data_IF_329350304069
#
_entry.id   IF_329350304069
#
_cell.length_a   1.000
_cell.length_b   1.000
_cell.length_c   1.000
_cell.angle_alpha   90.00
_cell.angle_beta   90.00
_cell.angle_gamma   90.00
#
_symmetry.space_group_name_H-M   'P 1'
#
loop_
_entity.id
_entity.type
_entity.pdbx_description
1 polymer ?
#
# COMPACT_ATOMS: atom_id res chain seq x y z
N UNK A 1 -20.47 -0.54 -0.64
CA UNK A 1 -20.06 0.55 -0.24
C UNK A 1 -20.07 1.00 -1.86
N UNK A 2 -20.27 2.37 -1.59
CA UNK A 2 -20.71 3.17 -2.74
C UNK A 2 -19.57 4.29 -3.42
N UNK A 3 -19.32 4.26 -4.45
CA UNK A 3 -18.19 4.74 -4.92
C UNK A 3 -18.31 6.04 -4.53
N UNK A 4 -17.14 6.70 -3.85
CA UNK A 4 -16.99 8.20 -2.89
C UNK A 4 -15.55 9.57 -3.78
N UNK A 5 -15.76 10.12 -3.54
CA UNK A 5 -14.80 11.20 -4.29
C UNK A 5 -13.48 11.35 -3.36
N UNK A 6 -13.34 10.95 -2.11
CA UNK A 6 -12.75 10.55 -1.21
C UNK A 6 -12.63 9.21 -0.32
N UNK A 7 -11.40 9.05 0.41
CA UNK A 7 -11.17 8.37 1.07
C UNK A 7 -11.12 8.44 2.70
N UNK A 8 -10.84 9.97 2.37
CA UNK A 8 -9.59 10.56 3.38
C UNK A 8 -10.48 10.35 5.38
N UNK A 9 -12.06 10.70 4.67
CA UNK A 9 -12.97 10.43 6.38
C UNK A 9 -12.93 9.10 6.60
N UNK A 10 -12.95 7.97 5.86
CA UNK A 10 -12.67 6.72 6.39
C UNK A 10 -11.67 6.44 6.96
N UNK A 11 -10.77 6.59 6.21
CA UNK A 11 -9.31 6.69 6.80
C UNK A 11 -8.72 7.30 8.16
N UNK A 12 -9.26 8.31 8.24
CA UNK A 12 -9.11 9.35 9.30
C UNK A 12 -9.65 8.70 10.61
N UNK A 13 -10.93 7.54 10.55
CA UNK A 13 -11.68 7.37 11.03
C UNK A 13 -11.21 5.29 11.57
N UNK A 14 -10.54 5.22 10.84
CA UNK A 14 -9.92 3.93 10.95
C UNK A 14 -8.90 3.35 11.83
N UNK A 15 -8.85 2.70 12.58
CA UNK A 15 -7.68 2.00 13.18
C UNK A 15 -6.57 0.89 12.72
N UNK A 16 -7.07 -0.06 11.65
CA UNK A 16 -6.61 -0.68 10.70
C UNK A 16 -7.45 -0.70 9.27
N UNK A 17 -6.89 -0.71 8.00
CA UNK A 17 -7.40 -0.99 6.57
C UNK A 17 -7.07 -2.35 6.09
N UNK A 18 -8.40 -2.60 4.75
CA UNK A 18 -7.37 -4.11 4.76
C UNK A 18 -7.93 -4.05 3.17
N UNK A 19 -7.12 -3.95 2.59
CA UNK A 19 -7.24 -3.39 0.88
C UNK A 19 -6.92 -4.56 -0.24
N UNK A 20 -7.68 -4.59 -1.32
CA UNK A 20 -7.59 -5.66 -2.05
C UNK A 20 -6.31 -5.63 -3.36
N UNK A 21 -4.81 -5.16 -2.75
CA UNK A 21 -3.75 -4.20 -3.49
C UNK A 21 -3.96 -3.36 -4.80
N UNK A 22 -5.27 -2.67 -4.70
CA UNK A 22 -5.46 -1.21 -5.47
C UNK A 22 -4.07 -0.25 -5.19
N UNK A 23 -3.27 0.10 -6.03
CA UNK A 23 -1.91 1.20 -5.69
C UNK A 23 -2.39 2.41 -4.95
N UNK A 24 -3.32 2.88 -5.55
CA UNK A 24 -3.85 3.98 -4.90
C UNK A 24 -4.60 3.86 -3.92
N UNK A 25 -5.22 2.98 -3.45
CA UNK A 25 -6.21 3.16 -2.09
C UNK A 25 -4.88 2.99 -1.38
N UNK A 26 -3.83 1.63 -1.62
CA UNK A 26 -2.68 1.06 -0.44
C UNK A 26 -2.04 2.69 -0.07
N UNK A 27 -0.86 3.53 -1.41
CA UNK A 27 -0.39 4.57 -1.29
C UNK A 27 -1.32 5.90 -0.06
N UNK A 28 -2.68 6.00 -0.36
CA UNK A 28 -3.09 7.04 0.03
C UNK A 28 -3.09 6.48 2.04
N UNK A 29 -3.93 5.13 2.15
CA UNK A 29 -3.53 4.95 3.23
C UNK A 29 -2.23 4.92 3.89
N UNK A 30 -0.90 4.34 3.54
CA UNK A 30 -0.11 4.28 3.66
C UNK A 30 0.67 6.16 4.35
N UNK A 31 0.26 7.09 3.38
CA UNK A 31 0.47 8.55 3.10
C UNK A 31 0.02 8.97 4.86
N UNK A 32 -1.77 8.60 5.17
CA UNK A 32 -1.87 8.74 6.13
C UNK A 32 -1.64 8.12 7.31
N UNK A 33 -0.70 7.29 7.51
CA UNK A 33 0.07 6.37 8.50
C UNK A 33 -0.57 5.61 8.95
N UNK A 34 -1.78 4.90 8.36
CA UNK A 34 -2.69 4.07 8.71
C UNK A 34 -2.07 2.02 8.24
N UNK A 35 -2.21 1.28 9.27
CA UNK A 35 -1.82 0.53 9.60
C UNK A 35 -3.16 -0.16 8.11
N UNK A 36 -2.09 -1.14 7.37
CA UNK A 36 -2.67 -1.96 6.19
C UNK A 36 -2.29 -3.20 6.13
N UNK A 37 -3.17 -4.12 5.88
CA UNK A 37 -3.39 -5.23 4.75
C UNK A 37 -3.42 -5.48 3.52
N UNK A 38 -2.76 -6.14 3.04
CA UNK A 38 -2.88 -6.01 1.51
C UNK A 38 -3.92 -7.23 1.19
N UNK A 39 -4.49 -7.88 0.53
CA UNK A 39 -5.56 -9.02 0.66
C UNK A 39 -5.26 -9.25 -1.18
N UNK A 40 -4.67 -9.90 -1.63
CA UNK A 40 -4.22 -10.61 -3.10
C UNK A 40 -5.38 -11.45 -3.64
N UNK A 41 -5.65 -11.03 -4.46
CA UNK A 41 -6.46 -12.10 -5.79
C UNK A 41 -5.65 -12.82 -6.47
N UNK A 42 -5.10 -13.97 -5.47
CA UNK A 42 -4.46 -15.13 -6.27
C UNK A 42 -4.56 -15.85 -7.34
N UNK A 43 -5.90 -15.17 -8.17
CA UNK A 43 -6.68 -15.78 -9.49
C UNK A 43 -6.85 -14.43 -10.63
N UNK A 44 -6.15 -13.52 -10.51
CA UNK A 44 -6.23 -12.72 -11.35
C UNK A 44 -4.74 -12.56 -12.08
N UNK A 45 -4.94 -12.87 -13.30
CA UNK A 45 -3.57 -13.56 -13.86
C UNK A 45 -2.52 -12.20 -14.00
N UNK A 46 -2.95 -11.09 -13.72
CA UNK A 46 -1.63 -10.19 -14.31
C UNK A 46 -0.74 -9.55 -13.09
N UNK A 47 -0.78 -9.87 -11.58
CA UNK A 47 0.66 -10.03 -10.55
C UNK A 47 1.06 -8.72 -10.31
N UNK A 48 0.48 -7.80 -10.87
CA UNK A 48 1.24 -6.57 -10.07
C UNK A 48 0.56 -6.46 -9.09
N UNK A 49 -0.30 -6.38 -9.18
CA UNK A 49 -1.04 -6.13 -7.22
C UNK A 49 -0.18 -7.07 -6.24
N UNK A 50 0.37 -8.07 -6.85
CA UNK A 50 1.37 -9.43 -6.02
C UNK A 50 2.73 -8.47 -6.09
N UNK A 51 3.39 -7.40 -6.95
CA UNK A 51 4.46 -7.06 -7.09
C UNK A 51 4.64 -6.25 -6.08
N UNK A 52 3.32 -5.27 -6.07
CA UNK A 52 3.34 -3.62 -5.06
C UNK A 52 3.25 -4.35 -3.75
N UNK A 53 2.26 -4.87 -3.26
CA UNK A 53 1.74 -5.81 -1.86
C UNK A 53 3.51 -6.23 -1.56
N UNK A 54 4.47 -7.03 -2.31
CA UNK A 54 5.61 -7.93 -2.28
C UNK A 54 6.76 -6.66 -1.67
N UNK A 55 6.80 -6.07 -2.46
CA UNK A 55 7.65 -4.44 -2.38
C UNK A 55 7.33 -3.89 -1.05
N UNK A 56 6.05 -3.44 -1.07
CA UNK A 56 5.38 -2.94 -0.05
C UNK A 56 5.63 -3.40 1.49
N UNK A 57 5.51 -5.28 1.30
CA UNK A 57 5.82 -6.16 2.37
C UNK A 57 7.55 -6.14 2.85
N UNK A 58 8.27 -6.17 1.93
CA UNK A 58 9.38 -6.44 2.12
C UNK A 58 10.12 -5.10 2.60
N UNK A 59 9.60 -3.89 2.28
CA UNK A 59 10.27 -2.75 3.19
C UNK A 59 9.36 -2.33 4.44
N UNK A 60 8.66 -3.25 5.04
CA UNK A 60 7.80 -3.17 6.06
C UNK A 60 6.89 -2.47 6.90
N UNK A 61 6.40 -2.10 5.64
CA UNK A 61 4.84 -1.01 5.80
C UNK A 61 3.55 -1.71 5.99
N UNK A 62 3.63 -2.95 5.25
CA UNK A 62 2.29 -3.45 4.81
C UNK A 62 2.42 -5.20 5.53
N UNK A 63 1.43 -5.78 5.87
CA UNK A 63 1.10 -7.37 5.86
C UNK A 63 0.36 -7.47 4.20
N UNK A 64 0.66 -8.53 3.95
CA UNK A 64 -0.09 -8.89 2.73
C UNK A 64 -0.36 -10.40 2.96
N UNK A 65 -1.62 -10.62 2.66
CA UNK A 65 -2.39 -12.32 2.52
C UNK A 65 -3.17 -12.28 1.57
N UNK A 66 -3.59 -13.56 1.38
CA UNK A 66 -4.71 -13.75 0.56
C UNK A 66 -5.87 -14.09 1.11
N UNK A 67 -7.19 -14.50 0.26
CA UNK A 67 -8.52 -14.38 0.99
C UNK A 67 -8.29 -15.83 1.82
N UNK A 68 -7.74 -16.97 1.18
CA UNK A 68 -7.52 -17.89 2.60
C UNK A 68 -6.98 -17.82 3.70
N UNK A 69 -5.44 -17.14 4.11
CA UNK A 69 -5.23 -16.86 4.49
C UNK A 69 -5.26 -15.79 5.80
N UNK A 70 -6.39 -14.69 4.94
CA UNK A 70 -6.74 -13.64 6.12
C UNK A 70 -7.32 -13.64 7.48
N UNK A 71 -7.85 -14.82 7.48
CA UNK A 71 -7.95 -15.12 9.22
C UNK A 71 -7.01 -15.82 10.35
N UNK A 72 -6.27 -15.94 9.51
CA UNK A 72 -4.79 -16.48 10.20
C UNK A 72 -3.71 -14.68 10.57
N UNK A 73 -3.92 -14.09 9.11
CA UNK A 73 -2.95 -13.19 9.25
C UNK A 73 -3.92 -12.21 10.25
N UNK A 74 -4.82 -12.03 10.21
CA UNK A 74 -5.54 -11.29 11.33
C UNK A 74 -5.36 -11.41 12.85
N UNK A 75 -5.16 -12.70 13.15
CA UNK A 75 -4.90 -13.53 14.42
C UNK A 75 -3.44 -13.25 14.52
N UNK A 76 -2.51 -13.17 14.11
CA UNK A 76 -1.07 -13.24 14.01
C UNK A 76 -0.77 -11.81 14.30
N UNK A 77 -1.36 -11.13 13.48
CA UNK A 77 -0.90 -9.39 13.06
C UNK A 77 -0.38 -8.73 14.29
N UNK A 78 0.83 -7.98 14.44
CA UNK A 78 1.33 -7.22 14.72
C UNK A 78 2.13 -5.51 14.33
N UNK A 79 0.84 -4.60 14.35
CA UNK A 79 1.15 -3.56 13.88
C UNK A 79 1.96 -2.78 14.50
N UNK A 80 2.37 -3.20 15.91
CA UNK A 80 3.51 -2.10 16.27
C UNK A 80 4.80 -2.64 15.16
N UNK A 81 4.68 -3.67 14.46
CA UNK A 81 6.05 -3.52 13.86
C UNK A 81 6.11 -3.38 12.61
N UNK A 82 5.26 -2.58 11.81
CA UNK A 82 4.95 -1.66 10.81
C UNK A 82 5.70 -0.36 10.91
N UNK A 83 6.70 -0.33 10.18
CA UNK A 83 7.25 0.87 9.57
C UNK A 83 6.53 1.61 9.12
N UNK A 84 6.66 2.95 9.44
CA UNK A 84 5.75 4.20 8.50
C UNK A 84 6.39 4.52 7.33
N UNK A 85 5.44 4.50 5.95
CA UNK A 85 6.07 4.51 4.87
C UNK A 85 6.75 5.68 4.35
N UNK A 86 7.86 5.59 3.71
CA UNK A 86 8.58 7.07 3.48
C UNK A 86 7.88 8.07 2.59
N UNK A 87 7.79 9.52 2.87
CA UNK A 87 7.42 10.27 2.08
C UNK A 87 8.30 10.44 0.54
N UNK A 88 7.07 10.55 -0.39
CA UNK A 88 7.62 10.67 -1.78
C UNK A 88 8.77 11.79 -1.72
N UNK A 89 9.30 11.30 -2.87
CA UNK A 89 10.49 12.37 -3.19
C UNK A 89 10.63 12.79 -4.49
N UNK A 90 9.64 13.90 -5.37
CA UNK A 90 9.77 14.01 -6.49
C UNK A 90 10.65 14.79 -6.87
N UNK A 91 11.40 15.13 -6.22
CA UNK A 91 12.51 15.66 -7.14
C UNK A 91 13.51 14.71 -7.17
N UNK A 92 13.73 13.63 -6.81
CA UNK A 92 14.80 12.36 -7.11
C UNK A 92 14.45 12.50 -8.93
N UNK A 93 13.24 12.55 -9.08
CA UNK A 93 12.55 12.16 -10.56
C UNK A 93 12.47 12.83 -11.27
N UNK A 94 12.02 14.39 -10.98
CA UNK A 94 12.37 15.07 -11.74
C UNK A 94 14.24 15.73 -12.14
N UNK A 95 15.05 15.19 -10.86
CA UNK A 95 16.25 15.49 -11.74
C UNK A 95 16.61 14.16 -12.38
N UNK A 96 16.19 13.02 -12.10
CA UNK A 96 16.83 11.94 -13.05
C UNK A 96 15.95 12.27 -14.63
N UNK A 97 15.09 12.78 -14.94
CA UNK A 97 14.47 13.06 -16.18
C UNK A 97 15.12 14.58 -16.75
N UNK A 98 15.89 15.19 -16.02
CA UNK A 98 16.23 16.19 -16.62
C UNK A 98 17.90 15.51 -17.22
N UNK A 99 18.59 14.88 -16.53
CA UNK A 99 19.56 14.35 -17.08
C UNK A 99 19.64 13.53 -17.90
N UNK A 100 18.34 12.41 -18.06
CA UNK A 100 18.19 11.48 -18.81
C UNK A 100 17.65 12.48 -20.55
N UNK A 101 16.91 13.54 -20.16
CA UNK A 101 16.95 14.71 -21.70
C UNK A 101 18.11 15.51 -21.67
N UNK A 102 19.05 15.34 -21.09
CA UNK A 102 19.93 16.38 -21.03
C UNK A 102 19.56 18.21 -20.85
N UNK A 103 18.61 18.35 -20.10
CA UNK A 103 18.45 19.88 -19.74
C UNK A 103 19.25 20.43 -18.30
N UNK A 104 19.80 19.95 -18.34
CA UNK A 104 21.36 20.49 -17.35
C UNK A 104 22.54 20.68 -18.11
#
# INVERSE_FOLDING_TARGET
FRFKDSLAEDLQGADLVISHAGAGSCLETLEKGKPLIVVINDKLMNNHQLELAKQLHRDGCVLYCNCSTLVETLQSMDLSALKPFPPGQPEKFASFLDKVFGLQ
#
